data_IF_607664493004
#
_entry.id   IF_607664493004
#
_cell.length_a   1.000
_cell.length_b   1.000
_cell.length_c   1.000
_cell.angle_alpha   90.00
_cell.angle_beta   90.00
_cell.angle_gamma   90.00
#
_symmetry.space_group_name_H-M   'P 1'
#
loop_
_entity.id
_entity.type
_entity.pdbx_description
1 polymer ?
#
# COMPACT_ATOMS: atom_id res chain seq x y z
N UNK A 1 21.38 -10.29 -6.95
CA UNK A 1 19.88 -9.92 -8.24
C UNK A 1 18.40 -9.50 -6.95
N UNK A 2 18.19 -10.45 -6.47
CA UNK A 2 17.20 -9.47 -5.82
C UNK A 2 17.44 -8.43 -4.76
N UNK A 3 18.39 -8.00 -4.31
CA UNK A 3 19.02 -6.91 -3.69
C UNK A 3 18.28 -5.26 -5.01
N UNK A 4 18.52 -5.65 -6.21
CA UNK A 4 18.75 -4.99 -6.79
C UNK A 4 17.02 -4.84 -7.63
N UNK A 5 16.43 -5.20 -7.42
CA UNK A 5 15.11 -5.48 -7.80
C UNK A 5 14.28 -5.05 -6.63
N UNK A 6 14.60 -5.24 -5.27
CA UNK A 6 14.17 -4.12 -3.96
C UNK A 6 14.25 -2.56 -4.21
N UNK A 7 15.53 -2.56 -4.45
CA UNK A 7 15.92 -1.25 -5.05
C UNK A 7 14.99 0.14 -6.05
N UNK A 8 14.56 -0.80 -7.58
CA UNK A 8 14.03 -0.91 -8.10
C UNK A 8 12.61 -0.55 -7.56
N UNK A 9 12.23 -1.57 -6.98
CA UNK A 9 10.67 -1.67 -6.84
C UNK A 9 10.56 -0.56 -5.46
N UNK A 10 11.25 -0.01 -4.96
CA UNK A 10 11.25 1.11 -3.11
C UNK A 10 11.19 2.30 -4.24
N UNK A 11 12.06 2.58 -5.73
CA UNK A 11 12.06 3.95 -6.36
C UNK A 11 11.03 3.94 -6.82
N UNK A 12 10.47 3.16 -8.20
CA UNK A 12 9.48 2.94 -8.27
C UNK A 12 8.31 3.27 -7.27
N UNK A 13 8.01 2.76 -5.94
CA UNK A 13 7.01 3.10 -5.17
C UNK A 13 6.49 4.43 -5.10
N UNK A 14 8.40 5.03 -4.20
CA UNK A 14 8.36 5.99 -3.97
C UNK A 14 8.02 7.46 -4.67
N UNK A 15 8.59 6.99 -6.24
CA UNK A 15 8.46 7.87 -7.11
C UNK A 15 6.65 8.42 -7.49
N UNK A 16 5.95 6.95 -6.99
CA UNK A 16 4.72 6.97 -7.73
C UNK A 16 3.78 8.29 -6.79
N UNK A 17 4.07 8.57 -5.86
CA UNK A 17 3.36 9.59 -5.18
C UNK A 17 3.51 11.36 -5.95
N UNK A 18 3.98 11.46 -6.98
CA UNK A 18 4.30 12.42 -7.41
C UNK A 18 2.79 13.24 -8.59
N UNK A 19 2.95 11.32 -9.46
CA UNK A 19 1.93 11.83 -10.36
C UNK A 19 0.56 11.48 -9.49
N UNK A 20 0.41 10.54 -8.48
CA UNK A 20 -0.61 10.81 -7.74
C UNK A 20 -1.27 12.03 -6.95
N UNK A 21 -0.45 12.58 -6.78
CA UNK A 21 -0.37 14.14 -6.35
C UNK A 21 -1.10 15.13 -7.58
N UNK A 22 -0.52 14.91 -8.09
CA UNK A 22 -1.12 15.60 -9.68
C UNK A 22 -2.42 15.25 -9.73
N UNK A 23 -2.68 14.19 -10.10
CA UNK A 23 -3.94 13.44 -10.35
C UNK A 23 -4.88 14.32 -9.09
N UNK A 24 -4.61 14.30 -8.04
CA UNK A 24 -5.76 15.03 -6.98
C UNK A 24 -6.15 16.11 -7.30
N UNK A 25 -5.30 17.09 -7.95
CA UNK A 25 -5.35 18.44 -8.44
C UNK A 25 -6.35 18.28 -9.71
N UNK A 26 -6.91 17.12 -10.18
CA UNK A 26 -8.23 16.72 -11.35
C UNK A 26 -9.09 16.00 -11.17
N UNK A 27 -9.15 15.17 -9.75
CA UNK A 27 -9.55 14.06 -9.71
C UNK A 27 -10.13 13.97 -8.08
N UNK A 28 -11.16 12.82 -7.94
CA UNK A 28 -11.56 12.84 -6.38
C UNK A 28 -10.70 11.67 -6.14
N UNK A 29 -10.26 11.42 -4.57
CA UNK A 29 -9.38 10.29 -3.94
C UNK A 29 -10.08 9.11 -4.41
N UNK A 30 -11.93 9.05 -4.13
CA UNK A 30 -11.90 7.82 -4.35
C UNK A 30 -12.64 7.53 -5.34
N UNK A 31 -12.65 8.36 -6.76
CA UNK A 31 -12.60 7.69 -7.93
C UNK A 31 -11.71 7.77 -8.57
N UNK A 32 -10.30 8.52 -8.21
CA UNK A 32 -9.12 7.55 -8.32
C UNK A 32 -8.93 6.26 -8.28
N UNK A 33 -9.21 6.09 -6.81
CA UNK A 33 -8.52 4.41 -6.21
C UNK A 33 -9.81 3.91 -6.97
N UNK A 34 -10.90 4.23 -7.10
CA UNK A 34 -11.49 3.00 -7.60
C UNK A 34 -11.24 2.58 -9.10
N UNK A 35 -10.78 3.78 -9.80
CA UNK A 35 -10.36 3.50 -11.39
C UNK A 35 -9.03 2.50 -11.15
N UNK A 36 -8.24 2.88 -10.23
CA UNK A 36 -6.90 2.28 -9.57
C UNK A 36 -7.03 0.95 -9.77
N UNK A 37 -7.75 0.72 -8.83
CA UNK A 37 -8.33 -0.93 -8.20
C UNK A 37 -8.96 -1.65 -9.20
N UNK A 38 -9.66 -0.99 -10.32
CA UNK A 38 -10.27 -1.71 -10.94
C UNK A 38 -9.54 -1.92 -12.00
N UNK A 39 -8.35 -1.27 -12.74
CA UNK A 39 -7.71 -1.74 -13.55
C UNK A 39 -6.91 -2.86 -13.16
N UNK A 40 -6.03 -2.91 -11.71
CA UNK A 40 -5.82 -3.81 -11.34
C UNK A 40 -6.44 -5.04 -11.36
N UNK A 41 -7.37 -4.94 -10.30
CA UNK A 41 -8.77 -5.97 -10.55
C UNK A 41 -8.67 -7.50 -12.38
N UNK A 42 -8.37 -6.16 -13.25
CA UNK A 42 -8.81 -6.84 -14.45
C UNK A 42 -7.28 -6.98 -14.76
N UNK A 43 -6.26 -6.43 -14.70
CA UNK A 43 -4.89 -6.91 -14.85
C UNK A 43 -4.45 -8.20 -14.39
N UNK A 44 -4.66 -7.88 -12.78
CA UNK A 44 -4.27 -9.30 -12.04
C UNK A 44 -5.42 -10.45 -12.05
N UNK A 45 -6.57 -10.35 -12.64
CA UNK A 45 -7.23 -11.57 -12.49
C UNK A 45 -7.34 -12.77 -13.95
N UNK A 46 -6.94 -12.87 -14.87
CA UNK A 46 -5.87 -13.75 -15.57
C UNK A 46 -4.93 -14.63 -14.89
N UNK A 47 -3.78 -13.97 -13.57
CA UNK A 47 -3.02 -14.55 -12.70
C UNK A 47 -3.85 -15.49 -11.68
N UNK A 48 -4.96 -15.16 -11.07
CA UNK A 48 -5.82 -15.07 -9.93
C UNK A 48 -6.10 -16.93 -10.16
N UNK A 49 -5.54 -17.77 -9.32
CA UNK A 49 -5.59 -19.05 -9.00
C UNK A 49 -7.05 -19.77 -9.28
N UNK A 50 -7.42 -20.50 -10.23
CA UNK A 50 -8.90 -21.14 -10.27
C UNK A 50 -9.65 -21.09 -8.97
N UNK A 51 -8.90 -21.49 -8.06
CA UNK A 51 -9.53 -21.83 -6.85
C UNK A 51 -9.06 -21.05 -5.50
N UNK A 52 -10.11 -19.98 -5.30
CA UNK A 52 -10.19 -19.01 -4.70
C UNK A 52 -10.96 -19.64 -3.35
N UNK A 53 -10.60 -19.51 -2.47
CA UNK A 53 -11.06 -20.90 -1.20
C UNK A 53 -11.15 -19.57 -0.23
N UNK A 54 -10.61 -18.47 0.12
CA UNK A 54 -11.03 -17.88 1.19
C UNK A 54 -11.22 -16.53 0.91
N UNK A 55 -12.55 -16.38 0.21
CA UNK A 55 -13.28 -15.10 0.09
C UNK A 55 -13.41 -14.33 1.17
N UNK A 56 -13.58 -14.72 2.87
CA UNK A 56 -13.53 -13.73 3.45
C UNK A 56 -12.51 -13.70 3.85
N UNK A 57 -11.20 -14.15 4.01
CA UNK A 57 -10.32 -13.20 4.06
C UNK A 57 -9.92 -12.34 3.43
N UNK A 58 -9.96 -12.77 1.98
CA UNK A 58 -9.34 -12.06 0.77
C UNK A 58 -10.39 -10.67 0.89
N UNK A 59 -11.40 -10.36 1.20
CA UNK A 59 -12.60 -9.17 1.21
C UNK A 59 -11.74 -8.19 2.42
N UNK A 60 -11.37 -9.21 3.83
CA UNK A 60 -10.73 -8.44 4.60
C UNK A 60 -9.58 -7.63 3.99
N UNK A 61 -8.63 -8.70 4.07
CA UNK A 61 -7.88 -7.92 3.38
C UNK A 61 -7.36 -6.75 2.33
N UNK A 62 -8.85 -7.05 1.76
CA UNK A 62 -8.99 -5.86 0.47
C UNK A 62 -9.53 -4.76 1.18
N UNK A 63 -10.53 -4.56 1.90
CA UNK A 63 -11.09 -4.13 3.41
C UNK A 63 -9.85 -2.80 3.71
N UNK A 64 -9.04 -3.26 4.54
CA UNK A 64 -8.07 -2.82 4.94
C UNK A 64 -7.10 -1.93 4.25
N UNK A 65 -6.59 -2.64 3.03
CA UNK A 65 -5.28 -2.52 2.10
C UNK A 65 -6.48 -1.16 1.52
N UNK A 66 -7.76 -1.00 1.38
CA UNK A 66 -8.67 0.28 0.29
C UNK A 66 -8.39 1.09 0.91
N UNK A 67 -8.67 0.94 2.69
CA UNK A 67 -8.59 1.66 3.90
C UNK A 67 -7.60 2.68 3.67
N UNK A 68 -6.29 1.45 3.78
CA UNK A 68 -4.88 2.43 4.06
C UNK A 68 -5.12 3.36 2.91
N UNK A 69 -5.20 2.91 1.70
CA UNK A 69 -4.94 3.92 0.12
C UNK A 69 -6.04 5.08 0.06
N UNK A 70 -7.21 4.47 0.96
CA UNK A 70 -8.35 6.08 1.02
C UNK A 70 -7.96 6.88 1.66
N UNK A 71 -7.34 6.94 2.93
CA UNK A 71 -6.81 7.63 4.23
C UNK A 71 -5.39 8.44 3.65
N UNK A 72 -4.30 7.53 2.76
CA UNK A 72 -3.22 7.94 2.02
C UNK A 72 -3.69 9.19 1.01
N UNK A 73 -4.66 8.50 0.02
CA UNK A 73 -4.88 9.35 -0.91
C UNK A 73 -5.59 10.84 -0.56
N UNK A 74 -6.24 10.51 0.66
CA UNK A 74 -6.98 11.62 0.96
C UNK A 74 -5.97 12.35 1.65
N UNK A 75 -5.07 11.71 2.63
CA UNK A 75 -3.99 12.54 3.29
C UNK A 75 -3.10 13.53 2.28
N UNK A 76 -2.86 13.10 1.08
CA UNK A 76 -1.99 13.32 -0.29
C UNK A 76 -2.57 14.60 -0.66
N UNK A 77 -3.72 14.63 -0.82
CA UNK A 77 -4.56 16.46 -1.16
C UNK A 77 -4.05 17.81 -0.29
N UNK A 78 -4.07 17.25 1.34
CA UNK A 78 -3.81 18.15 2.47
C UNK A 78 -1.89 18.16 1.90
N UNK A 79 -1.07 17.54 1.92
CA UNK A 79 -0.09 17.11 2.22
C UNK A 79 0.71 17.32 0.60
N UNK A 80 2.34 17.04 1.11
CA UNK A 80 3.37 17.08 -0.22
C UNK A 80 3.28 15.90 -0.76
N UNK A 81 3.74 14.96 -1.93
CA UNK A 81 4.34 13.69 -2.50
C UNK A 81 5.55 13.46 -1.45
N UNK A 82 6.02 13.97 -0.86
CA UNK A 82 7.19 14.10 -0.11
C UNK A 82 7.08 13.84 1.47
N UNK A 83 6.16 14.32 1.57
CA UNK A 83 5.61 13.91 3.03
C UNK A 83 4.92 12.90 3.54
N UNK A 84 3.66 13.07 2.25
CA UNK A 84 3.12 11.39 2.47
C UNK A 84 3.78 10.05 1.93
N UNK A 85 4.63 10.29 1.16
CA UNK A 85 5.50 9.09 0.92
C UNK A 85 6.68 8.64 2.17
N UNK A 86 7.41 9.83 3.04
CA UNK A 86 7.88 9.25 3.99
C UNK A 86 7.15 9.11 5.18
N UNK A 87 5.41 9.77 5.35
CA UNK A 87 4.93 8.52 6.86
C UNK A 87 4.23 7.56 6.06
N UNK A 88 4.04 7.56 5.28
CA UNK A 88 3.77 5.84 5.04
C UNK A 88 4.94 5.28 5.06
N UNK A 89 6.05 5.12 4.89
CA UNK A 89 7.27 4.90 4.33
C UNK A 89 7.87 4.70 6.00
N UNK A 90 7.32 5.36 7.33
CA UNK A 90 7.71 4.89 8.51
C UNK A 90 6.78 3.39 9.13
N UNK A 91 5.67 3.08 8.37
CA UNK A 91 5.03 2.24 8.58
C UNK A 91 5.88 0.94 8.60
N UNK A 92 6.86 0.78 8.24
CA UNK A 92 7.76 -0.34 9.03
C UNK A 92 7.97 -0.13 10.03
N UNK A 93 8.34 0.91 10.84
CA UNK A 93 8.45 1.25 12.64
C UNK A 93 7.36 0.61 12.94
N UNK A 94 5.95 1.12 12.77
CA UNK A 94 4.42 0.38 13.02
C UNK A 94 4.31 -1.17 12.47
N UNK A 95 5.04 -1.83 11.78
CA UNK A 95 4.62 -3.53 11.66
C UNK A 95 4.68 -4.25 12.93
N UNK A 96 5.98 -3.93 13.64
CA UNK A 96 6.68 -5.22 14.89
C UNK A 96 5.40 -4.64 15.77
N UNK A 97 4.96 -3.66 16.36
CA UNK A 97 4.44 -3.81 17.26
C UNK A 97 2.96 -4.32 17.31
N UNK A 98 2.57 -3.87 15.63
CA UNK A 98 1.01 -4.23 15.83
C UNK A 98 1.19 -5.44 14.97
N UNK A 99 1.76 -6.65 14.74
CA UNK A 99 2.39 -8.02 14.80
C UNK A 99 2.06 -8.40 16.38
N UNK A 100 3.04 -8.02 17.30
CA UNK A 100 2.72 -8.34 18.40
C UNK A 100 1.33 -8.03 18.97
N UNK A 101 0.86 -7.26 18.70
CA UNK A 101 -0.40 -7.42 19.51
C UNK A 101 -1.50 -8.25 19.04
N UNK A 102 -0.93 -8.98 17.90
CA UNK A 102 -1.70 -10.01 16.77
C UNK A 102 -1.12 -11.25 17.15
N UNK A 103 0.16 -11.44 18.36
CA UNK A 103 0.68 -12.29 19.08
C UNK A 103 1.53 -13.29 18.11
N UNK A 104 1.94 -12.23 17.30
CA UNK A 104 3.50 -12.76 16.64
C UNK A 104 4.81 -12.43 17.54
N UNK A 105 5.44 -13.25 17.23
CA UNK A 105 6.93 -12.94 18.22
C UNK A 105 7.78 -12.44 17.46
N UNK A 106 7.66 -11.07 17.30
CA UNK A 106 8.69 -9.97 16.96
C UNK A 106 9.92 -10.20 17.93
N UNK A 107 11.22 -10.33 17.26
CA UNK A 107 12.59 -10.78 18.08
C UNK A 107 12.98 -9.12 17.81
N UNK A 108 13.69 -8.52 18.85
CA UNK A 108 14.42 -6.97 18.81
C UNK A 108 15.15 -6.68 18.04
N UNK A 109 15.83 -8.04 17.51
CA UNK A 109 16.69 -7.30 15.75
C UNK A 109 15.89 -6.86 14.50
N UNK A 110 14.80 -7.01 14.86
CA UNK A 110 13.98 -6.20 13.91
C UNK A 110 13.71 -4.99 13.66
N UNK A 111 14.14 -4.86 15.56
CA UNK A 111 14.26 -2.88 15.38
C UNK A 111 15.59 -2.52 15.54
N UNK A 112 16.31 -2.90 16.03
CA UNK A 112 17.67 -2.84 15.99
C UNK A 112 18.70 -2.21 14.89
N UNK A 113 18.30 -3.40 13.65
CA UNK A 113 19.43 -3.44 12.46
C UNK A 113 20.75 -4.25 13.22
#
# INVERSE_FOLDING_TARGET
MATFALVLATAIWGWSFVPVKEAMGHTSPLWFLALRFAIASILFLPLSPRRARDWGQGFLLGLFLFAGYAFQTWGLVYTTAQKSGLITGLSVVLVPPIAHIFGEKTPLHTWVG
#
